data_IF_654318777346
#
_entry.id   IF_654318777346
#
_cell.length_a   1.000
_cell.length_b   1.000
_cell.length_c   1.000
_cell.angle_alpha   90.00
_cell.angle_beta   90.00
_cell.angle_gamma   90.00
#
_symmetry.space_group_name_H-M   'P 1'
#
loop_
_entity.id
_entity.type
_entity.pdbx_description
1 polymer ?
#
# COMPACT_ATOMS: atom_id res chain seq x y z
N UNK A 1 6.36 11.25 -16.33
CA UNK A 1 6.39 9.86 -16.90
C UNK A 1 7.70 8.48 -16.59
N UNK A 2 8.93 8.95 -16.25
CA UNK A 2 9.74 8.49 -16.12
C UNK A 2 9.60 7.51 -14.29
N UNK A 3 8.52 7.88 -13.68
CA UNK A 3 8.32 7.21 -12.17
C UNK A 3 7.46 6.36 -12.22
N UNK A 4 6.06 6.15 -12.93
CA UNK A 4 5.02 5.44 -13.37
C UNK A 4 6.14 3.97 -14.01
N UNK A 5 7.39 4.15 -14.97
CA UNK A 5 7.56 2.91 -15.58
C UNK A 5 8.53 2.18 -14.45
N UNK A 6 9.66 2.84 -13.77
CA UNK A 6 10.00 2.65 -12.31
C UNK A 6 8.88 1.48 -11.62
N UNK A 7 8.21 2.31 -11.29
CA UNK A 7 7.10 1.75 -10.76
C UNK A 7 6.76 0.48 -11.08
N UNK A 8 6.04 0.22 -12.42
CA UNK A 8 5.70 -0.81 -13.08
C UNK A 8 6.57 -2.05 -13.23
N UNK A 9 8.04 -1.40 -13.44
CA UNK A 9 8.94 -2.57 -13.70
C UNK A 9 9.73 -3.27 -12.35
N UNK A 10 9.22 -2.69 -11.32
CA UNK A 10 9.75 -3.03 -9.81
C UNK A 10 8.68 -3.31 -8.98
N UNK A 11 7.46 -3.16 -9.09
CA UNK A 11 6.53 -3.40 -8.10
C UNK A 11 5.60 -3.98 -9.03
N UNK A 12 4.68 -4.79 -8.32
CA UNK A 12 3.72 -5.56 -8.64
C UNK A 12 2.15 -4.69 -8.80
N UNK A 13 2.36 -3.33 -9.19
CA UNK A 13 0.78 -2.56 -8.79
C UNK A 13 0.00 -2.14 -10.08
N UNK A 14 0.41 -2.41 -10.55
CA UNK A 14 -0.94 -2.02 -12.07
C UNK A 14 -2.11 -1.71 -11.31
N UNK A 15 -2.49 -2.22 -10.78
CA UNK A 15 -4.25 -2.11 -10.34
C UNK A 15 -4.06 -0.65 -9.42
N UNK A 16 -2.67 -0.48 -8.65
CA UNK A 16 -2.63 0.94 -8.21
C UNK A 16 -2.75 2.08 -9.23
N UNK A 17 -1.94 1.85 -10.09
CA UNK A 17 -1.61 2.65 -11.21
C UNK A 17 -2.40 3.09 -12.29
N UNK A 18 -3.91 2.12 -12.15
CA UNK A 18 -4.83 1.97 -12.91
C UNK A 18 -6.22 2.51 -12.66
N UNK A 19 -6.29 2.39 -11.42
CA UNK A 19 -7.57 2.42 -10.78
C UNK A 19 -7.55 3.12 -9.32
N UNK A 20 -6.37 3.26 -8.78
CA UNK A 20 -6.10 3.91 -6.98
C UNK A 20 -4.86 5.05 -7.12
N UNK A 21 -4.41 5.61 -8.64
CA UNK A 21 -3.84 6.53 -8.58
C UNK A 21 -4.20 7.68 -7.73
N UNK A 22 -5.55 8.28 -8.04
CA UNK A 22 -5.84 9.31 -7.14
C UNK A 22 -6.47 9.14 -5.26
N UNK A 23 -5.53 8.07 -5.34
CA UNK A 23 -5.97 7.34 -3.80
C UNK A 23 -7.21 6.97 -3.13
N UNK A 24 -7.57 6.49 -2.15
CA UNK A 24 -9.15 6.17 -1.73
C UNK A 24 -8.69 6.46 -0.11
N UNK A 25 -9.83 6.89 0.23
CA UNK A 25 -10.30 7.49 1.48
C UNK A 25 -11.07 7.02 2.11
N UNK A 26 -11.52 6.25 3.33
CA UNK A 26 -12.12 5.35 3.90
C UNK A 26 -13.00 6.26 4.75
N UNK A 27 -14.31 6.10 4.68
CA UNK A 27 -14.81 7.32 5.53
C UNK A 27 -15.21 6.71 7.12
N UNK A 28 -15.13 5.41 7.38
CA UNK A 28 -15.48 4.58 8.57
C UNK A 28 -14.72 5.16 9.33
N UNK A 29 -13.12 4.86 8.97
CA UNK A 29 -12.08 4.78 10.29
C UNK A 29 -11.35 6.25 9.79
N UNK A 30 -12.39 7.59 8.74
CA UNK A 30 -11.40 8.27 8.73
C UNK A 30 -10.15 9.02 8.03
N UNK A 31 -9.94 7.45 7.42
CA UNK A 31 -8.03 7.04 7.44
C UNK A 31 -7.80 6.76 5.13
N UNK A 32 -6.80 8.16 4.82
CA UNK A 32 -6.50 7.63 4.09
C UNK A 32 -5.64 6.54 3.77
N UNK A 33 -6.90 5.63 3.45
CA UNK A 33 -6.03 4.09 3.48
C UNK A 33 -5.41 3.65 2.09
N UNK A 34 -5.37 4.53 0.99
CA UNK A 34 -4.53 4.13 -0.33
C UNK A 34 -4.36 5.96 -0.33
N UNK A 35 -2.98 6.28 -0.52
CA UNK A 35 -2.18 7.57 -0.88
C UNK A 35 -2.39 8.04 -2.85
N UNK A 36 -3.06 9.24 -2.96
CA UNK A 36 -2.54 9.47 -4.27
C UNK A 36 -1.06 9.48 -4.84
N UNK A 37 -1.17 9.32 -6.02
CA UNK A 37 0.52 9.40 -6.43
C UNK A 37 1.42 9.94 -6.63
N UNK A 38 0.76 11.14 -6.00
CA UNK A 38 1.73 12.64 -5.79
C UNK A 38 2.52 12.50 -4.31
N UNK A 39 2.02 11.59 -3.39
CA UNK A 39 2.24 11.23 -1.94
C UNK A 39 2.94 10.29 -1.59
N UNK A 40 2.42 9.22 -2.64
CA UNK A 40 3.80 7.67 -2.21
C UNK A 40 5.25 8.34 -2.27
N UNK A 41 5.37 7.26 -1.65
CA UNK A 41 7.42 7.21 -1.60
C UNK A 41 8.43 5.68 -1.52
N UNK A 42 8.83 5.46 -1.99
CA UNK A 42 10.10 4.22 -1.49
C UNK A 42 10.76 4.54 -0.49
N UNK A 43 10.38 3.70 0.65
CA UNK A 43 11.24 3.52 1.26
C UNK A 43 12.71 2.93 1.07
N UNK A 44 13.77 3.81 1.18
CA UNK A 44 15.16 3.80 1.32
C UNK A 44 15.44 2.04 1.74
N UNK A 45 15.37 2.22 2.83
CA UNK A 45 15.75 1.51 3.73
C UNK A 45 15.67 -0.25 3.41
N UNK A 46 13.98 0.00 3.03
CA UNK A 46 13.19 -1.35 3.25
C UNK A 46 13.13 -1.59 1.11
N UNK A 47 13.18 -0.70 0.35
CA UNK A 47 12.85 -1.08 -0.83
C UNK A 47 11.24 -1.49 -1.46
N UNK A 48 10.95 -0.87 -0.54
CA UNK A 48 9.14 -1.24 -0.65
C UNK A 48 8.54 0.37 -1.00
N UNK A 49 7.60 0.32 -1.77
CA UNK A 49 6.77 1.41 -1.90
C UNK A 49 5.55 1.74 -1.38
N UNK A 50 5.61 2.59 -0.28
CA UNK A 50 4.32 2.97 0.76
C UNK A 50 3.36 3.66 -0.32
N UNK A 51 2.15 2.68 -0.36
CA UNK A 51 1.13 3.16 -0.65
C UNK A 51 0.16 4.02 0.02
N UNK A 52 -0.03 3.52 1.33
CA UNK A 52 -0.99 3.82 2.32
C UNK A 52 -0.59 3.57 3.80
N UNK A 53 -0.99 4.06 4.75
CA UNK A 53 -1.35 3.74 6.27
C UNK A 53 -2.36 3.53 7.19
N UNK A 54 -2.08 2.39 7.95
CA UNK A 54 -3.35 1.92 8.93
C UNK A 54 -3.42 2.69 9.88
N UNK A 55 -2.75 4.26 10.13
CA UNK A 55 -3.56 4.83 11.20
C UNK A 55 -3.01 4.63 12.68
N UNK A 56 -2.02 3.54 12.98
CA UNK A 56 -1.91 3.04 13.78
C UNK A 56 -0.49 2.48 13.50
N UNK A 57 0.64 2.99 14.82
CA UNK A 57 2.25 2.23 15.16
C UNK A 57 2.85 2.35 14.20
N UNK A 58 2.72 3.17 13.22
CA UNK A 58 3.64 4.18 12.02
C UNK A 58 3.19 2.83 10.87
N UNK A 59 2.23 1.70 10.74
CA UNK A 59 1.80 0.67 9.93
C UNK A 59 1.78 1.24 8.72
N UNK A 60 2.77 0.44 7.60
CA UNK A 60 1.99 1.37 6.68
C UNK A 60 2.01 -0.17 5.36
N UNK A 61 0.83 0.61 4.52
CA UNK A 61 0.83 -0.31 3.64
C UNK A 61 1.55 -0.49 2.40
N UNK A 62 1.91 -1.21 1.49
CA UNK A 62 3.02 -0.95 0.76
C UNK A 62 3.23 -2.52 -0.43
N UNK A 63 3.76 -2.37 -1.59
CA UNK A 63 4.57 -2.94 -2.49
C UNK A 63 5.75 -3.30 -2.39
N UNK A 64 6.25 -4.74 -1.93
CA UNK A 64 7.35 -4.82 -1.93
C UNK A 64 7.83 -4.98 -3.51
N UNK A 65 9.47 -5.12 -3.71
CA UNK A 65 10.34 -5.21 -5.12
C UNK A 65 10.30 -6.82 -5.50
N UNK A 66 9.49 -7.28 -6.56
CA UNK A 66 9.60 -8.10 -6.81
C UNK A 66 8.49 -9.49 -6.48
N UNK A 67 7.77 -8.81 -4.84
CA UNK A 67 7.05 -9.77 -4.50
C UNK A 67 5.56 -9.31 -4.71
N UNK A 68 4.66 -9.84 -5.22
CA UNK A 68 3.50 -9.65 -5.57
C UNK A 68 2.68 -9.36 -4.70
N UNK A 69 1.33 -8.51 -4.54
CA UNK A 69 0.44 -8.24 -3.63
C UNK A 69 0.78 -7.21 -2.76
N UNK A 70 -0.36 -6.74 -1.75
CA UNK A 70 -0.05 -5.96 -0.67
C UNK A 70 0.17 -6.07 0.98
N UNK A 71 1.37 -5.66 0.92
CA UNK A 71 1.81 -6.15 2.23
C UNK A 71 1.63 -4.60 2.92
N UNK A 72 1.70 -5.27 4.45
CA UNK A 72 1.65 -4.44 5.64
C UNK A 72 3.52 -4.62 6.46
N UNK A 73 3.66 -3.49 6.15
CA UNK A 73 5.12 -3.11 7.11
C UNK A 73 4.94 -3.04 8.53
N UNK A 74 5.07 -3.51 9.38
CA UNK A 74 5.21 -3.40 10.71
C UNK A 74 6.48 -2.85 11.48
N UNK A 75 6.61 -1.67 11.69
CA UNK A 75 7.90 -0.55 11.67
C UNK A 75 8.96 -1.39 13.16
N UNK A 76 7.53 -1.37 14.41
CA UNK A 76 8.50 -1.77 15.17
C UNK A 76 9.15 -2.69 15.58
N UNK A 77 8.43 -4.46 14.89
CA UNK A 77 8.94 -5.08 14.66
C UNK A 77 9.61 -5.90 13.29
N UNK A 78 10.16 -4.71 12.48
CA UNK A 78 11.00 -4.81 10.89
C UNK A 78 10.10 -5.78 10.88
N UNK A 79 9.13 -6.63 10.51
CA UNK A 79 8.53 -7.12 9.97
C UNK A 79 7.61 -7.12 8.82
N UNK A 80 7.49 -7.89 7.88
CA UNK A 80 6.48 -7.52 6.41
C UNK A 80 5.34 -8.99 6.65
N UNK A 81 3.85 -8.34 6.71
CA UNK A 81 3.01 -9.45 6.22
C UNK A 81 2.04 -9.11 5.32
N UNK A 82 1.54 -10.36 4.19
CA UNK A 82 0.61 -9.97 3.09
C UNK A 82 -0.35 -10.13 3.83
N UNK A 83 -1.35 -9.05 3.45
CA UNK A 83 -2.63 -9.10 3.74
C UNK A 83 -3.56 -8.78 2.79
N UNK A 84 -3.35 -8.49 1.44
CA UNK A 84 -4.13 -8.51 0.22
C UNK A 84 -3.68 -9.10 -1.24
N UNK A 85 -3.93 -9.66 -1.72
CA UNK A 85 -3.56 -10.03 -3.24
C UNK A 85 -3.47 -8.66 -4.55
N UNK A 86 -4.64 -8.20 -3.84
CA UNK A 86 -4.58 -6.46 -4.57
C UNK A 86 -5.01 -5.17 -3.52
N UNK A 87 -5.26 -4.26 -4.33
CA UNK A 87 -5.68 -3.01 -3.45
C UNK A 87 -7.13 -3.41 -3.56
N UNK A 88 -8.09 -3.98 -4.39
CA UNK A 88 -9.18 -4.14 -4.21
C UNK A 88 -9.60 -5.07 -2.79
N UNK A 89 -8.93 -5.91 -2.99
CA UNK A 89 -9.18 -7.05 -1.57
C UNK A 89 -8.60 -6.47 -0.28
N UNK A 90 -6.98 -4.85 -0.12
CA UNK A 90 -7.17 -3.48 0.91
C UNK A 90 -8.27 -3.51 1.10
N UNK A 91 -9.06 -2.28 0.44
CA UNK A 91 -9.92 -1.18 0.78
C UNK A 91 -11.32 -2.40 1.03
N UNK A 92 -11.68 -3.52 0.37
CA UNK A 92 -12.78 -4.24 0.85
C UNK A 92 -12.54 -4.99 2.37
N UNK A 93 -11.55 -5.31 2.84
CA UNK A 93 -10.77 -5.93 3.75
C UNK A 93 -10.79 -5.26 4.67
N UNK A 94 -10.27 -4.11 4.48
CA UNK A 94 -10.41 -3.14 6.02
C UNK A 94 -11.75 -2.75 6.07
N UNK A 95 -12.44 -2.53 4.86
CA UNK A 95 -13.61 -1.60 5.23
C UNK A 95 -14.90 -2.62 6.11
N UNK A 96 -14.84 -4.06 5.32
CA UNK A 96 -15.30 -5.34 6.07
C UNK A 96 -14.73 -5.43 7.75
N UNK A 97 -13.41 -5.51 7.81
CA UNK A 97 -12.81 -5.67 9.30
C UNK A 97 -12.35 -7.07 9.07
N UNK A 98 -11.84 -8.01 7.89
CA UNK A 98 -11.44 -9.20 7.72
C UNK A 98 -9.64 -8.79 7.76
N UNK A 99 -9.20 -7.30 7.07
CA UNK A 99 -7.75 -7.33 7.29
C UNK A 99 -7.88 -6.12 8.61
N UNK A 100 -6.98 -6.53 9.64
CA UNK A 100 -7.05 -6.07 10.90
C UNK A 100 -5.39 -6.22 10.98
N UNK A 101 -4.32 -5.00 11.29
CA UNK A 101 -3.35 -4.86 11.47
C UNK A 101 -3.28 -4.19 12.76
#
# INVERSE_FOLDING_TARGET
MFAKRFLDENYDCAEYLSRYEGGHYDEQSFLQLVLPLTDVTISNEHQHLVIGHAGADGIEFCYRIHKPGVWAFYPIEGRFQKVATNIGQLVEGWSNGTIKV
#
